data_IF_542728228402
#
_entry.id   IF_542728228402
#
_cell.length_a   1.000
_cell.length_b   1.000
_cell.length_c   1.000
_cell.angle_alpha   90.00
_cell.angle_beta   90.00
_cell.angle_gamma   90.00
#
_symmetry.space_group_name_H-M   'P 1'
#
loop_
_entity.id
_entity.type
_entity.pdbx_description
1 polymer ?
#
# COMPACT_ATOMS: atom_id res chain seq x y z
N UNK A 1 11.65 -45.93 68.15
CA UNK A 1 11.79 -45.83 66.72
C UNK A 1 10.74 -44.53 66.58
N UNK A 2 11.67 -43.26 66.50
CA UNK A 2 11.21 -41.94 66.32
C UNK A 2 10.02 -41.33 67.12
N UNK A 3 9.87 -40.43 67.93
CA UNK A 3 9.11 -39.31 68.64
C UNK A 3 8.81 -38.53 67.83
N UNK A 4 7.72 -37.32 67.51
CA UNK A 4 7.33 -36.05 66.94
C UNK A 4 6.29 -35.92 66.33
N UNK A 5 4.83 -36.09 66.88
CA UNK A 5 3.83 -35.96 66.15
C UNK A 5 3.33 -34.54 67.30
N UNK A 6 3.60 -33.09 67.50
CA UNK A 6 3.00 -32.04 68.27
C UNK A 6 3.27 -31.02 67.65
N UNK A 7 2.52 -29.84 67.66
CA UNK A 7 1.95 -28.86 67.71
C UNK A 7 1.90 -28.47 65.84
N UNK A 8 0.98 -27.64 65.71
CA UNK A 8 0.29 -25.87 65.25
C UNK A 8 -0.98 -26.19 64.75
N UNK A 9 -1.80 -26.13 65.79
CA UNK A 9 -3.04 -25.71 65.63
C UNK A 9 -3.14 -24.16 65.65
N UNK A 10 -3.90 -23.48 64.65
CA UNK A 10 -4.50 -21.87 64.67
C UNK A 10 -3.62 -20.96 64.47
N UNK A 11 -3.42 -20.45 62.85
CA UNK A 11 -3.52 -19.33 62.20
C UNK A 11 -4.81 -19.10 62.20
N UNK A 12 -4.76 -17.53 63.14
CA UNK A 12 -6.09 -16.71 63.42
C UNK A 12 -5.90 -15.98 62.29
N UNK A 13 -7.20 -15.65 61.52
CA UNK A 13 -7.71 -14.97 60.51
C UNK A 13 -7.21 -13.32 60.54
N UNK A 14 -6.98 -12.87 62.04
CA UNK A 14 -6.83 -11.42 62.43
C UNK A 14 -5.31 -11.21 61.83
N UNK A 15 -4.52 -12.29 62.34
CA UNK A 15 -3.00 -11.84 61.64
C UNK A 15 -3.07 -11.47 60.42
N UNK A 16 -3.53 -11.99 59.07
CA UNK A 16 -3.87 -11.41 58.10
C UNK A 16 -4.34 -10.75 57.61
N UNK A 17 -5.42 -10.09 58.71
CA UNK A 17 -5.70 -8.93 58.24
C UNK A 17 -4.69 -7.81 58.72
N UNK A 18 -4.47 -7.93 59.85
CA UNK A 18 -2.76 -6.81 60.16
C UNK A 18 -2.13 -7.10 59.61
N UNK A 19 -1.51 -7.94 58.51
CA UNK A 19 -0.36 -8.01 57.60
C UNK A 19 -1.04 -6.84 56.77
N UNK A 20 -1.94 -6.83 55.84
CA UNK A 20 -2.56 -6.60 55.19
C UNK A 20 -2.39 -5.02 55.41
N UNK A 21 -2.82 -4.06 56.37
CA UNK A 21 -3.34 -2.86 56.67
C UNK A 21 -1.68 -2.45 57.02
N UNK A 22 -0.84 -3.01 57.19
CA UNK A 22 0.74 -2.86 57.40
C UNK A 22 1.48 -2.45 56.02
N UNK A 23 1.32 -3.01 55.40
CA UNK A 23 1.65 -2.52 53.94
C UNK A 23 1.06 -2.00 52.92
N UNK A 24 -0.48 -1.42 53.06
CA UNK A 24 -1.10 -0.40 53.07
C UNK A 24 -0.41 0.77 53.37
N UNK A 25 0.97 1.17 53.69
CA UNK A 25 1.42 2.42 54.39
C UNK A 25 1.28 3.61 52.93
N UNK A 26 1.96 5.23 52.90
CA UNK A 26 0.91 5.61 51.80
C UNK A 26 1.13 6.38 50.48
N UNK A 27 2.08 4.82 50.15
CA UNK A 27 2.63 4.83 48.79
C UNK A 27 1.45 5.08 47.49
N UNK A 28 0.26 5.19 47.86
CA UNK A 28 -0.53 4.98 46.65
C UNK A 28 -1.24 6.91 46.81
N UNK A 29 -0.64 7.11 47.51
CA UNK A 29 -0.71 9.01 47.12
C UNK A 29 0.22 9.71 46.90
N UNK A 30 1.51 9.32 46.13
CA UNK A 30 2.85 9.79 45.97
C UNK A 30 3.28 9.85 44.35
N UNK A 31 2.71 8.90 43.41
CA UNK A 31 2.96 8.85 42.46
C UNK A 31 3.18 9.42 41.19
N UNK A 32 2.77 10.67 41.29
CA UNK A 32 3.67 11.76 40.75
C UNK A 32 4.39 12.34 40.24
N UNK A 33 4.76 13.26 41.32
CA UNK A 33 5.91 13.56 41.33
C UNK A 33 7.49 12.71 41.01
N UNK A 34 7.16 11.53 41.22
CA UNK A 34 8.40 10.85 41.00
C UNK A 34 8.89 9.77 39.55
N UNK A 35 7.22 9.78 39.08
CA UNK A 35 6.82 9.02 38.09
C UNK A 35 7.67 10.18 37.05
N UNK A 36 7.14 11.55 36.95
CA UNK A 36 7.86 12.38 36.36
C UNK A 36 9.22 12.39 36.15
N UNK A 37 9.72 12.75 37.57
CA UNK A 37 11.28 12.46 37.23
C UNK A 37 11.98 11.22 36.82
N UNK A 38 11.28 9.95 37.06
CA UNK A 38 11.38 9.14 36.49
C UNK A 38 11.68 8.69 34.70
N UNK A 39 10.57 9.36 34.27
CA UNK A 39 10.46 9.42 32.73
C UNK A 39 11.57 10.14 32.30
N UNK A 40 11.54 11.20 33.27
CA UNK A 40 12.82 12.50 32.68
C UNK A 40 13.90 11.86 32.94
N UNK A 41 14.35 10.81 33.63
CA UNK A 41 15.91 10.63 33.70
C UNK A 41 16.15 9.54 33.04
N UNK A 42 14.81 8.55 32.75
CA UNK A 42 15.26 7.57 32.02
C UNK A 42 15.04 7.31 30.77
N UNK A 43 13.70 7.93 30.12
CA UNK A 43 13.55 7.78 28.96
C UNK A 43 13.53 9.33 28.34
N UNK A 44 14.08 10.40 29.12
CA UNK A 44 14.60 11.95 28.40
C UNK A 44 12.97 12.28 27.95
N UNK A 45 11.78 12.12 28.51
CA UNK A 45 10.80 12.62 28.03
C UNK A 45 10.59 13.64 28.94
N UNK A 46 9.56 14.93 28.87
CA UNK A 46 9.21 16.17 28.69
C UNK A 46 8.63 16.77 29.85
N UNK A 47 8.22 17.25 30.66
CA UNK A 47 7.71 17.46 31.47
C UNK A 47 5.83 17.12 30.81
N UNK A 48 5.64 18.00 29.77
CA UNK A 48 4.64 18.06 28.80
C UNK A 48 3.99 16.76 28.09
N UNK A 49 5.01 15.92 27.82
CA UNK A 49 5.24 14.44 26.89
C UNK A 49 4.49 13.73 28.02
N UNK A 50 5.28 13.58 28.74
CA UNK A 50 5.14 12.47 30.68
C UNK A 50 3.66 12.27 30.77
N UNK A 51 2.85 13.81 30.61
CA UNK A 51 1.36 13.73 31.22
C UNK A 51 0.30 13.04 30.32
N UNK A 52 1.05 12.76 29.02
CA UNK A 52 0.09 12.27 27.99
C UNK A 52 0.01 10.76 28.20
N UNK A 53 1.74 10.41 29.09
CA UNK A 53 1.77 8.25 29.36
C UNK A 53 1.04 8.43 30.56
N UNK A 54 0.43 8.85 31.24
CA UNK A 54 0.23 8.83 32.68
C UNK A 54 -1.27 7.96 32.32
N UNK A 55 -2.23 8.66 30.86
CA UNK A 55 -3.26 8.01 30.90
C UNK A 55 -3.20 6.84 29.56
N UNK A 56 -2.24 6.80 29.09
CA UNK A 56 -1.76 5.99 27.74
C UNK A 56 -1.52 4.30 28.17
N UNK A 57 -0.62 4.48 29.18
CA UNK A 57 -0.63 3.29 29.86
C UNK A 57 -1.64 2.51 30.60
N UNK A 58 -2.38 3.04 31.90
CA UNK A 58 -3.74 2.52 31.51
C UNK A 58 -4.72 1.85 30.83
N UNK A 59 -4.73 2.62 29.79
CA UNK A 59 -5.77 2.49 28.87
C UNK A 59 -5.05 1.51 27.97
N UNK A 60 -3.80 1.20 27.26
CA UNK A 60 -2.84 0.30 26.94
C UNK A 60 -3.40 -1.22 27.32
N UNK A 61 -3.25 -1.11 28.96
CA UNK A 61 -3.35 -2.19 29.93
C UNK A 61 -4.75 -2.78 29.98
N UNK A 62 -5.64 -1.96 29.86
CA UNK A 62 -7.40 -2.16 29.77
C UNK A 62 -7.36 -3.07 28.27
N UNK A 63 -6.47 -2.27 26.69
CA UNK A 63 -6.40 -3.21 25.97
C UNK A 63 -6.59 -4.32 25.76
N UNK A 64 -4.85 -4.52 26.76
CA UNK A 64 -4.38 -5.88 26.36
C UNK A 64 -5.04 -7.01 27.33
N UNK A 65 -6.11 -6.61 28.52
CA UNK A 65 -6.50 -7.54 29.18
C UNK A 65 -7.86 -8.15 28.65
N UNK A 66 -8.70 -6.82 27.79
CA UNK A 66 -9.62 -6.87 27.40
C UNK A 66 -10.62 -8.13 26.27
N UNK A 67 -9.17 -8.88 25.32
CA UNK A 67 -10.21 -9.73 25.09
C UNK A 67 -10.23 -11.51 25.73
N UNK A 68 -9.03 -10.98 26.59
CA UNK A 68 -9.22 -12.15 27.74
C UNK A 68 -10.27 -12.18 28.59
N UNK A 69 -10.71 -10.88 29.00
CA UNK A 69 -12.39 -10.69 29.87
C UNK A 69 -12.78 -11.03 29.22
N UNK A 70 -13.08 -10.26 27.81
CA UNK A 70 -14.92 -11.12 26.55
C UNK A 70 -14.58 -12.62 26.52
N UNK A 71 -13.46 -13.31 27.03
CA UNK A 71 -13.54 -14.67 26.54
C UNK A 71 -13.88 -14.63 27.74
N UNK A 72 -12.97 -14.69 29.05
CA UNK A 72 -13.82 -14.97 30.30
C UNK A 72 -15.77 -14.51 30.13
N UNK A 73 -15.90 -14.18 30.46
CA UNK A 73 -17.45 -13.68 30.17
C UNK A 73 -18.06 -14.51 29.24
N UNK A 74 -17.34 -14.94 27.89
CA UNK A 74 -18.15 -15.71 27.37
C UNK A 74 -18.43 -17.02 27.80
N UNK A 75 -17.36 -17.30 28.25
CA UNK A 75 -17.30 -18.80 28.59
C UNK A 75 -18.24 -19.15 29.91
N UNK A 76 -18.54 -18.32 30.72
CA UNK A 76 -19.12 -18.10 31.32
C UNK A 76 -20.69 -18.73 31.27
N UNK A 77 -21.26 -17.69 30.06
CA UNK A 77 -22.68 -18.41 29.72
C UNK A 77 -22.37 -19.36 28.70
N UNK A 78 -21.25 -19.84 28.18
CA UNK A 78 -21.25 -21.22 27.43
C UNK A 78 -22.34 -22.50 28.24
N UNK A 79 -22.22 -22.74 28.92
CA UNK A 79 -22.66 -23.59 30.07
C UNK A 79 -24.61 -23.43 29.69
N UNK A 80 -25.11 -22.27 30.00
CA UNK A 80 -26.83 -22.13 29.81
C UNK A 80 -26.80 -22.03 28.07
N UNK A 81 -25.92 -21.60 27.08
CA UNK A 81 -26.28 -22.16 25.97
C UNK A 81 -26.28 -23.59 25.56
N UNK A 82 -25.80 -24.32 26.19
CA UNK A 82 -25.34 -25.51 25.67
C UNK A 82 -26.78 -26.35 26.49
N UNK A 83 -26.91 -26.24 27.44
CA UNK A 83 -27.80 -26.45 28.07
C UNK A 83 -29.32 -26.54 26.98
N UNK A 84 -29.10 -24.93 26.80
CA UNK A 84 -30.27 -24.92 25.53
C UNK A 84 -30.37 -25.86 24.29
N UNK A 85 -29.04 -25.66 23.63
CA UNK A 85 -28.89 -26.46 22.42
C UNK A 85 -29.23 -28.60 22.60
N UNK A 86 -28.75 -28.64 23.85
CA UNK A 86 -29.45 -30.12 24.23
C UNK A 86 -30.78 -30.01 24.29
N UNK A 87 -31.37 -29.26 24.69
CA UNK A 87 -32.95 -29.68 24.96
C UNK A 87 -33.16 -29.35 23.56
N UNK A 88 -32.71 -28.65 22.70
CA UNK A 88 -33.49 -28.50 21.40
C UNK A 88 -33.23 -29.24 20.41
N UNK A 89 -31.86 -30.30 20.60
CA UNK A 89 -31.59 -31.80 19.95
C UNK A 89 -32.63 -32.67 20.48
N UNK A 90 -32.80 -32.69 21.61
CA UNK A 90 -33.74 -33.92 22.21
C UNK A 90 -35.07 -33.57 21.90
N UNK A 91 -35.58 -32.15 21.84
CA UNK A 91 -37.00 -31.85 20.96
C UNK A 91 -37.11 -32.52 19.93
N UNK A 92 -36.07 -32.36 18.88
CA UNK A 92 -35.75 -32.39 17.25
C UNK A 92 -35.58 -33.87 17.51
N UNK A 93 -35.22 -34.75 18.23
CA UNK A 93 -35.28 -36.67 18.25
C UNK A 93 -36.38 -36.54 18.33
N UNK A 94 -37.34 -36.17 19.36
CA UNK A 94 -38.77 -36.72 19.44
C UNK A 94 -39.83 -36.62 18.89
N UNK A 95 -39.77 -35.50 17.63
CA UNK A 95 -40.26 -35.47 16.57
C UNK A 95 -39.91 -35.79 15.25
N UNK A 96 -38.82 -36.85 15.62
CA UNK A 96 -38.97 -37.95 14.23
C UNK A 96 -38.00 -36.71 13.23
N UNK A 97 -37.23 -36.13 13.09
CA UNK A 97 -36.32 -35.78 12.53
C UNK A 97 -34.82 -36.31 13.10
N UNK A 98 -34.88 -37.07 11.51
CA UNK A 98 -33.46 -38.07 11.58
C UNK A 98 -32.42 -36.77 11.75
N UNK A 99 -31.93 -36.66 12.07
CA UNK A 99 -30.16 -35.87 11.87
C UNK A 99 -29.16 -36.34 10.86
N UNK A 100 -29.62 -36.06 9.52
CA UNK A 100 -28.76 -35.75 8.11
C UNK A 100 -27.14 -35.24 8.61
N UNK A 101 -26.06 -35.93 8.28
CA UNK A 101 -24.94 -35.35 7.58
C UNK A 101 -25.23 -34.33 6.19
N UNK A 102 -25.35 -33.16 6.56
CA UNK A 102 -25.02 -32.44 5.06
C UNK A 102 -24.20 -33.06 4.07
N UNK A 103 -24.88 -33.43 2.89
CA UNK A 103 -24.35 -34.59 1.59
C UNK A 103 -23.24 -33.63 1.34
N UNK A 104 -23.15 -32.28 1.29
CA UNK A 104 -21.69 -31.61 1.14
C UNK A 104 -20.86 -31.15 2.16
N UNK A 105 -19.86 -31.69 2.51
CA UNK A 105 -18.69 -31.32 3.51
C UNK A 105 -18.98 -29.49 3.40
N UNK A 106 -19.05 -28.85 4.62
CA UNK A 106 -18.87 -27.75 4.96
C UNK A 106 -17.09 -26.91 4.85
N UNK A 107 -16.30 -28.39 4.60
CA UNK A 107 -15.14 -27.82 4.39
C UNK A 107 -14.40 -28.86 3.11
N UNK A 108 -14.62 -28.64 2.13
CA UNK A 108 -13.17 -29.71 1.60
C UNK A 108 -11.96 -29.15 0.90
N UNK A 109 -10.93 -29.52 1.50
CA UNK A 109 -10.17 -29.45 1.66
C UNK A 109 -9.22 -29.08 0.06
N UNK A 110 -10.00 -29.92 -0.80
CA UNK A 110 -9.66 -29.55 -2.45
C UNK A 110 -9.70 -28.39 -2.93
N UNK A 111 -10.88 -27.51 -2.53
CA UNK A 111 -11.64 -26.16 -2.73
C UNK A 111 -10.92 -25.46 -2.28
N UNK A 112 -9.73 -25.50 -1.42
CA UNK A 112 -8.23 -24.65 -0.65
C UNK A 112 -7.24 -24.85 -1.17
N UNK A 113 -7.24 -25.66 -2.16
CA UNK A 113 -5.45 -25.99 -2.62
C UNK A 113 -5.30 -24.97 -3.92
N UNK A 114 -4.47 -24.07 -3.39
CA UNK A 114 -3.90 -23.06 -4.68
C UNK A 114 -3.97 -24.28 -5.78
N UNK A 115 -4.49 -23.99 -6.89
CA UNK A 115 -4.55 -24.71 -8.52
C UNK A 115 -3.12 -24.07 -8.89
N UNK A 116 -2.32 -24.26 -9.00
CA UNK A 116 -0.96 -23.87 -10.02
C UNK A 116 -1.37 -23.34 -11.33
N UNK A 117 -2.22 -23.90 -12.24
CA UNK A 117 -3.41 -23.34 -13.37
C UNK A 117 -3.81 -22.09 -13.28
N UNK A 118 -4.22 -21.40 -11.79
CA UNK A 118 -4.91 -20.68 -11.89
C UNK A 118 -3.88 -19.14 -10.94
N UNK A 119 -2.82 -19.71 -10.84
CA UNK A 119 -1.62 -18.77 -10.67
C UNK A 119 -0.90 -18.79 -11.68
N UNK A 120 -0.70 -19.48 -12.54
CA UNK A 120 -0.55 -18.65 -14.22
C UNK A 120 -1.10 -18.19 -14.95
N UNK A 121 -2.40 -18.57 -14.54
CA UNK A 121 -3.64 -17.60 -16.07
C UNK A 121 -3.93 -16.26 -15.25
N UNK A 122 -4.00 -15.80 -14.40
CA UNK A 122 -4.10 -14.35 -13.26
C UNK A 122 -2.84 -13.80 -13.55
N UNK A 123 -1.54 -14.25 -13.85
CA UNK A 123 -0.10 -13.86 -14.04
C UNK A 123 -0.46 -13.29 -15.79
N UNK A 124 -0.85 -13.77 -16.49
CA UNK A 124 -1.86 -13.55 -17.82
C UNK A 124 -2.65 -12.67 -18.25
N UNK A 125 -3.54 -12.33 -16.93
CA UNK A 125 -4.98 -11.84 -17.26
C UNK A 125 -5.06 -10.30 -16.89
N UNK A 126 -4.25 -10.06 -16.12
CA UNK A 126 -3.95 -8.75 -15.54
C UNK A 126 -2.28 -7.87 -15.76
N UNK A 127 -1.85 -7.36 -17.28
CA UNK A 127 -1.00 -6.65 -17.25
C UNK A 127 -1.81 -5.53 -17.97
N UNK A 128 -1.73 -4.30 -16.62
CA UNK A 128 -2.68 -3.25 -17.30
C UNK A 128 -1.78 -2.48 -18.83
N UNK A 129 -2.80 -1.79 -19.53
CA UNK A 129 -1.79 -1.01 -20.44
C UNK A 129 -0.91 -0.22 -20.27
N UNK A 130 0.63 -0.03 -20.76
CA UNK A 130 1.15 1.23 -19.84
C UNK A 130 0.71 2.63 -19.95
N UNK A 131 -0.02 2.85 -21.36
CA UNK A 131 -0.77 3.79 -21.72
C UNK A 131 -2.04 4.31 -20.81
N UNK A 132 -2.12 3.57 -19.79
CA UNK A 132 -3.35 3.98 -19.06
C UNK A 132 -2.87 3.75 -17.62
N UNK A 133 -1.97 4.04 -17.49
CA UNK A 133 -1.26 3.81 -15.89
C UNK A 133 -0.96 5.37 -15.27
N UNK A 134 -1.56 4.93 -14.68
CA UNK A 134 -1.39 6.59 -13.22
C UNK A 134 -0.40 6.54 -12.41
N UNK A 135 -0.48 7.47 -11.95
CA UNK A 135 1.32 7.85 -10.78
C UNK A 135 1.20 6.77 -9.66
N UNK A 136 0.18 6.58 -9.52
CA UNK A 136 -0.25 5.65 -8.22
C UNK A 136 -0.15 3.82 -8.65
N UNK A 137 -0.48 3.84 -9.66
CA UNK A 137 -0.22 2.41 -10.36
C UNK A 137 1.24 2.66 -10.91
N UNK A 138 2.04 3.07 -11.10
CA UNK A 138 3.04 3.18 -11.78
C UNK A 138 4.04 2.82 -10.64
N UNK A 139 3.84 3.22 -9.24
CA UNK A 139 4.64 2.93 -8.09
C UNK A 139 4.72 1.53 -7.68
N UNK A 140 3.64 0.33 -8.13
CA UNK A 140 4.03 -0.98 -7.96
C UNK A 140 5.32 -0.94 -8.15
N UNK A 141 6.23 -0.71 -9.14
CA UNK A 141 7.33 -1.16 -9.53
C UNK A 141 8.51 -1.27 -8.78
N UNK A 142 9.10 -1.63 -8.59
CA UNK A 142 10.04 -1.68 -7.90
C UNK A 142 11.14 -0.33 -8.38
N UNK A 143 12.13 0.58 -7.77
CA UNK A 143 12.29 1.50 -7.83
C UNK A 143 11.58 2.99 -8.44
N UNK A 144 10.47 2.73 -9.28
CA UNK A 144 9.62 4.01 -9.28
C UNK A 144 8.86 4.66 -8.16
N UNK A 145 9.45 5.44 -7.05
CA UNK A 145 8.86 6.56 -6.54
C UNK A 145 7.90 7.48 -6.94
N UNK A 146 7.06 8.33 -5.48
CA UNK A 146 6.06 9.53 -6.17
C UNK A 146 6.54 10.43 -7.09
N UNK A 147 8.36 10.74 -7.13
CA UNK A 147 8.56 11.83 -7.89
C UNK A 147 8.57 11.16 -9.22
N UNK A 148 9.34 9.90 -9.24
CA UNK A 148 10.03 9.19 -10.78
C UNK A 148 8.52 9.24 -11.31
N UNK A 149 7.70 9.01 -10.69
CA UNK A 149 5.86 8.40 -11.33
C UNK A 149 5.60 9.43 -11.66
N UNK A 150 5.35 10.80 -11.19
CA UNK A 150 5.27 12.21 -11.64
C UNK A 150 5.65 12.80 -12.81
N UNK A 151 7.21 12.14 -12.75
CA UNK A 151 7.84 12.45 -14.57
C UNK A 151 7.84 11.83 -15.04
N UNK A 152 7.20 10.56 -15.36
CA UNK A 152 6.87 9.37 -16.69
C UNK A 152 5.56 10.16 -16.57
N UNK A 153 4.69 10.67 -16.07
CA UNK A 153 3.47 10.89 -16.75
C UNK A 153 3.45 11.99 -17.67
N UNK A 154 3.91 12.77 -16.65
CA UNK A 154 4.45 14.63 -17.71
C UNK A 154 5.18 14.49 -18.65
N UNK A 155 6.38 13.71 -18.79
CA UNK A 155 6.74 13.04 -19.89
C UNK A 155 5.97 12.60 -20.80
N UNK A 156 5.17 11.63 -20.43
CA UNK A 156 4.36 10.85 -21.51
C UNK A 156 3.39 12.07 -22.01
N UNK A 157 2.70 12.59 -21.47
CA UNK A 157 1.99 14.12 -21.64
C UNK A 157 2.89 14.45 -22.60
N UNK A 158 3.89 15.35 -22.55
CA UNK A 158 4.52 16.49 -23.11
C UNK A 158 5.28 16.02 -24.70
N UNK A 159 5.03 14.38 -24.61
CA UNK A 159 5.55 13.52 -25.56
C UNK A 159 4.32 13.24 -26.46
N UNK A 160 2.88 13.11 -26.09
CA UNK A 160 2.01 13.15 -26.54
C UNK A 160 1.83 11.17 -26.68
N UNK A 161 2.20 10.98 -25.84
CA UNK A 161 2.18 9.19 -25.86
C UNK A 161 3.61 8.61 -26.28
N UNK A 162 4.00 7.32 -25.82
CA UNK A 162 5.04 6.75 -26.24
C UNK A 162 5.42 5.45 -27.29
N UNK A 163 6.12 6.02 -28.12
CA UNK A 163 5.92 4.98 -29.66
C UNK A 163 6.87 3.88 -29.19
N UNK A 164 8.03 4.01 -28.15
CA UNK A 164 8.51 3.06 -28.21
C UNK A 164 9.53 2.99 -26.74
N UNK A 165 9.26 1.32 -26.33
CA UNK A 165 10.12 1.45 -24.52
C UNK A 165 11.33 2.04 -24.43
N UNK A 166 12.08 2.31 -25.24
CA UNK A 166 13.47 2.92 -25.00
C UNK A 166 13.17 4.65 -24.68
N UNK A 167 12.35 4.93 -24.94
CA UNK A 167 11.90 6.34 -24.65
C UNK A 167 11.96 6.58 -23.12
N UNK A 168 11.26 5.26 -22.29
CA UNK A 168 11.06 5.71 -21.12
C UNK A 168 12.19 5.99 -20.26
N UNK A 169 13.59 5.46 -21.21
CA UNK A 169 14.80 5.82 -20.37
C UNK A 169 15.16 7.54 -20.62
N UNK A 170 14.51 8.09 -21.79
CA UNK A 170 14.71 9.44 -22.02
C UNK A 170 14.08 10.28 -20.76
N UNK A 171 13.30 9.33 -19.99
CA UNK A 171 12.77 10.24 -18.59
C UNK A 171 14.03 10.60 -17.60
N UNK A 172 13.89 11.58 -17.00
CA UNK A 172 14.81 11.75 -16.06
C UNK A 172 15.20 11.24 -14.95
N UNK A 173 16.22 10.68 -14.79
CA UNK A 173 16.86 10.31 -13.73
C UNK A 173 16.10 8.35 -13.79
N UNK A 174 15.55 8.06 -14.68
CA UNK A 174 15.26 6.84 -15.24
C UNK A 174 17.07 5.78 -15.39
N UNK A 175 16.60 4.59 -14.60
CA UNK A 175 17.65 3.43 -14.51
C UNK A 175 16.86 2.55 -15.42
N UNK A 176 18.12 1.63 -16.64
CA UNK A 176 17.67 0.86 -17.70
C UNK A 176 17.23 -0.62 -16.50
N UNK A 177 17.08 -0.63 -15.45
CA UNK A 177 17.34 -2.08 -14.72
C UNK A 177 15.58 -1.43 -14.44
N UNK A 178 15.24 -0.19 -13.58
CA UNK A 178 14.14 0.31 -13.78
C UNK A 178 12.89 0.18 -14.90
N UNK A 179 13.75 0.49 -16.30
CA UNK A 179 13.05 0.61 -17.12
C UNK A 179 11.97 -0.56 -17.45
N UNK A 180 12.83 -1.80 -17.53
CA UNK A 180 12.93 -3.17 -17.39
C UNK A 180 11.90 -4.01 -17.09
N UNK A 181 11.99 -3.31 -15.62
CA UNK A 181 11.21 -4.09 -14.81
C UNK A 181 10.04 -3.32 -14.70
N UNK A 182 9.73 -2.08 -15.44
CA UNK A 182 8.40 -1.67 -15.66
C UNK A 182 7.55 -2.43 -16.80
N UNK A 183 8.13 -3.38 -18.08
CA UNK A 183 8.13 -3.77 -18.98
C UNK A 183 7.56 -5.65 -18.75
N UNK A 184 7.89 -5.18 -17.08
CA UNK A 184 7.40 -6.46 -15.72
C UNK A 184 5.74 -6.65 -15.80
N UNK A 185 5.54 -5.49 -15.51
CA UNK A 185 4.25 -5.21 -14.78
C UNK A 185 3.23 -4.62 -15.43
N UNK A 186 3.37 -3.39 -16.47
CA UNK A 186 2.81 -3.31 -17.75
C UNK A 186 2.75 -3.84 -19.01
N UNK A 187 1.55 -3.91 -19.80
CA UNK A 187 2.12 -4.24 -21.21
C UNK A 187 2.32 -3.22 -21.83
N UNK A 188 3.59 -2.49 -23.09
CA UNK A 188 3.46 -1.84 -23.35
C UNK A 188 2.62 -1.91 -25.17
N UNK A 189 1.94 -0.51 -24.99
CA UNK A 189 1.17 -0.24 -26.61
C UNK A 189 1.39 1.12 -26.92
N UNK A 190 2.00 0.93 -28.00
CA UNK A 190 2.61 2.51 -28.79
C UNK A 190 1.07 2.86 -29.49
N UNK A 191 0.64 3.80 -28.00
CA UNK A 191 -0.83 4.96 -28.15
C UNK A 191 -0.52 6.61 -27.76
N UNK A 192 -0.28 6.56 -29.49
CA UNK A 192 -0.09 8.10 -29.94
C UNK A 192 -1.32 9.17 -29.42
N UNK A 193 -1.56 9.93 -28.45
CA UNK A 193 -2.58 10.48 -27.95
C UNK A 193 -3.00 11.97 -28.70
N UNK A 194 -1.69 12.46 -28.92
CA UNK A 194 -1.50 13.92 -29.35
C UNK A 194 -0.04 14.07 -30.54
N UNK A 195 -0.81 14.40 -32.06
CA UNK A 195 0.01 14.99 -33.00
C UNK A 195 0.11 16.19 -32.90
N UNK A 196 1.46 17.06 -33.34
CA UNK A 196 1.20 18.32 -33.98
C UNK A 196 1.46 18.63 -35.00
N UNK A 197 0.45 19.43 -35.40
CA UNK A 197 0.45 19.95 -36.59
C UNK A 197 1.34 21.43 -37.04
N UNK A 198 2.75 20.82 -37.76
CA UNK A 198 3.71 21.32 -38.22
C UNK A 198 3.47 22.17 -38.55
N UNK A 199 2.79 22.17 -39.91
CA UNK A 199 2.39 23.78 -40.23
C UNK A 199 1.60 24.87 -39.88
N UNK A 200 0.79 24.53 -38.91
CA UNK A 200 0.09 25.55 -38.38
C UNK A 200 -0.06 26.02 -36.89
N UNK A 201 1.04 24.83 -36.31
CA UNK A 201 1.51 25.16 -34.61
C UNK A 201 2.35 26.10 -34.52
N UNK A 202 1.95 26.84 -33.18
CA UNK A 202 2.87 27.78 -32.79
C UNK A 202 3.70 27.51 -32.23
N UNK A 203 4.93 28.36 -31.75
CA UNK A 203 6.32 28.51 -31.42
C UNK A 203 6.61 27.59 -30.29
N UNK A 204 5.26 27.76 -29.54
CA UNK A 204 5.07 27.50 -27.78
C UNK A 204 4.60 26.40 -27.62
N UNK A 205 4.35 25.88 -28.89
CA UNK A 205 2.93 24.48 -29.15
C UNK A 205 4.09 23.64 -29.76
N UNK A 206 5.01 23.69 -30.38
CA UNK A 206 6.08 23.10 -30.85
C UNK A 206 7.34 23.01 -30.06
N UNK A 207 7.65 23.69 -28.96
CA UNK A 207 8.89 23.89 -28.42
C UNK A 207 8.17 23.08 -27.19
N UNK A 208 6.91 22.70 -26.94
CA UNK A 208 6.24 21.81 -25.73
C UNK A 208 6.48 20.72 -25.63
N UNK A 209 6.92 20.04 -27.00
CA UNK A 209 7.46 18.82 -27.09
C UNK A 209 8.70 18.67 -26.55
N UNK A 210 9.38 17.32 -25.83
CA UNK A 210 10.50 16.98 -25.65
C UNK A 210 11.22 16.68 -26.76
N UNK A 211 11.14 16.54 -28.05
CA UNK A 211 12.61 16.79 -29.03
C UNK A 211 12.58 17.70 -29.77
N UNK A 212 11.74 18.94 -29.45
CA UNK A 212 11.88 20.51 -30.41
C UNK A 212 12.11 21.43 -29.01
N UNK A 213 13.22 21.84 -29.00
CA UNK A 213 13.90 23.33 -28.61
C UNK A 213 12.72 24.26 -28.92
N UNK A 214 12.77 25.50 -27.54
CA UNK A 214 12.12 26.13 -28.29
C UNK A 214 13.36 27.11 -29.38
N UNK A 215 14.92 27.01 -29.71
CA UNK A 215 15.14 27.43 -30.56
C UNK A 215 14.82 26.74 -32.33
N UNK A 216 15.05 25.22 -32.07
CA UNK A 216 14.33 24.58 -33.12
C UNK A 216 12.75 24.88 -33.76
N UNK A 217 11.65 24.92 -32.69
CA UNK A 217 10.81 25.11 -33.11
C UNK A 217 10.49 26.82 -34.17
N UNK A 218 11.35 27.80 -33.48
CA UNK A 218 11.76 29.39 -34.38
C UNK A 218 11.98 29.06 -36.08
N UNK A 219 12.94 27.83 -35.75
CA UNK A 219 13.57 28.13 -37.06
C UNK A 219 12.47 26.96 -38.16
N UNK A 220 11.78 25.92 -37.54
CA UNK A 220 10.56 25.58 -38.34
C UNK A 220 9.84 26.35 -38.54
N UNK A 221 9.32 27.77 -37.58
CA UNK A 221 8.29 28.18 -37.87
C UNK A 221 8.59 29.28 -39.22
N UNK A 222 10.09 29.50 -38.90
CA UNK A 222 10.97 30.38 -40.07
C UNK A 222 10.84 30.02 -41.50
N UNK A 223 11.14 28.45 -41.72
CA UNK A 223 11.43 27.75 -42.87
C UNK A 223 9.86 27.30 -43.09
N UNK A 224 8.91 27.72 -42.80
CA UNK A 224 7.73 27.09 -43.08
C UNK A 224 6.38 28.59 -43.93
N UNK A 225 7.46 29.34 -43.43
CA UNK A 225 7.01 31.15 -44.22
C UNK A 225 7.89 31.11 -45.24
N UNK A 226 9.40 30.98 -44.93
CA UNK A 226 10.01 31.03 -46.41
C UNK A 226 10.09 30.41 -47.69
N UNK A 227 9.88 29.15 -47.01
CA UNK A 227 9.83 27.95 -48.34
C UNK A 227 8.73 27.14 -48.61
N UNK A 228 7.42 27.38 -47.95
CA UNK A 228 6.12 26.84 -47.68
C UNK A 228 5.74 25.84 -46.93
N UNK A 229 4.64 25.23 -46.86
CA UNK A 229 4.50 23.63 -46.05
C UNK A 229 5.02 22.67 -46.01
N UNK A 230 5.27 22.42 -44.80
CA UNK A 230 6.02 21.03 -45.16
C UNK A 230 4.93 19.45 -45.07
N UNK A 231 5.22 18.63 -46.56
CA UNK A 231 4.01 17.90 -46.52
C UNK A 231 4.37 16.21 -46.24
N UNK A 232 5.92 16.16 -45.50
CA UNK A 232 6.34 14.89 -45.36
C UNK A 232 7.32 14.97 -44.47
N UNK A 233 7.70 14.44 -43.64
CA UNK A 233 9.18 13.79 -42.32
C UNK A 233 10.20 14.34 -43.53
N UNK A 234 10.24 13.97 -44.23
CA UNK A 234 11.33 14.29 -44.99
C UNK A 234 12.14 15.64 -45.68
N UNK A 235 10.67 16.37 -45.75
CA UNK A 235 11.06 17.93 -45.94
C UNK A 235 11.86 18.47 -44.86
N UNK A 236 11.36 17.72 -43.46
CA UNK A 236 12.80 18.40 -42.54
C UNK A 236 13.87 18.47 -42.64
N UNK A 237 14.14 17.56 -43.26
CA UNK A 237 16.25 17.82 -43.40
C UNK A 237 16.36 18.66 -44.38
N UNK A 238 15.69 19.32 -45.53
CA UNK A 238 15.88 20.46 -46.26
C UNK A 238 16.37 21.68 -45.17
N UNK A 239 16.01 21.50 -43.68
CA UNK A 239 16.59 22.19 -42.39
C UNK A 239 17.87 21.75 -42.08
N UNK A 240 18.87 22.70 -42.43
CA UNK A 240 20.35 21.94 -42.19
C UNK A 240 20.73 21.80 -41.08
N UNK A 241 19.58 22.24 -39.91
CA UNK A 241 20.01 21.96 -38.38
C UNK A 241 19.38 20.48 -38.10
N UNK A 242 18.68 20.24 -38.94
CA UNK A 242 17.76 18.69 -38.16
C UNK A 242 18.53 17.54 -39.11
N UNK A 243 18.90 16.67 -38.23
CA UNK A 243 19.26 15.24 -38.92
C UNK A 243 18.36 14.07 -38.81
N UNK A 244 19.11 12.97 -39.53
CA UNK A 244 18.02 11.86 -40.10
C UNK A 244 17.79 11.15 -38.35
N UNK A 245 18.28 10.60 -37.91
CA UNK A 245 17.84 10.30 -36.47
C UNK A 245 16.91 10.99 -35.67
N UNK A 246 16.68 12.46 -35.67
CA UNK A 246 16.14 13.50 -35.19
C UNK A 246 14.56 13.23 -35.78
N UNK A 247 14.78 13.04 -36.91
CA UNK A 247 13.49 13.35 -37.78
C UNK A 247 13.02 12.15 -37.42
N UNK A 248 13.46 10.70 -37.25
CA UNK A 248 12.81 9.21 -37.21
C UNK A 248 12.15 9.55 -36.08
N UNK A 249 12.46 10.22 -34.54
CA UNK A 249 12.38 10.00 -33.85
C UNK A 249 10.71 10.98 -33.27
N UNK A 250 10.81 11.85 -34.09
CA UNK A 250 9.70 13.26 -34.24
C UNK A 250 8.41 12.40 -35.20
N UNK A 251 8.77 12.16 -36.16
CA UNK A 251 7.95 11.70 -36.94
C UNK A 251 6.44 11.34 -36.52
N UNK A 252 6.00 9.95 -35.78
CA UNK A 252 5.37 9.72 -35.18
C UNK A 252 4.00 10.77 -34.66
N UNK A 253 4.81 11.85 -34.15
CA UNK A 253 4.41 12.66 -33.31
C UNK A 253 3.86 13.87 -34.27
N UNK A 254 3.94 13.74 -35.33
CA UNK A 254 3.96 14.99 -36.61
C UNK A 254 2.40 14.72 -37.51
N UNK A 255 1.93 16.05 -37.67
CA UNK A 255 0.53 15.46 -38.65
C UNK A 255 0.92 16.73 -39.68
N UNK A 256 0.72 16.32 -41.12
CA UNK A 256 0.87 17.41 -42.01
C UNK A 256 0.08 17.36 -42.72
N UNK A 257 -0.50 18.57 -42.66
CA UNK A 257 -2.06 18.62 -43.41
C UNK A 257 -1.74 19.64 -44.85
#
# INVERSE_FOLDING_TARGET
MRLTLQVYSNWNLNSLILTYQLYLSPLAFSMGRNYFYWAKAYLGFTNKESRGFVLLIPFLAVLGILPDMVRYFKNQQAELTFEIYQSRLDSLKVSGVALMSSPLPTFNPADTVKSSRNQKQLESLNRIPFSEADSITLQIVPGIGQATASRIIKYRENLGGFHSKRQLLEVFGMKEETSDAVWEFFEFDPKILRKIKINSAMIEDLASHPYISYGEAKVLVAFRHQHGAFNSAEDLLKVKIFKAEWVEKIKPYLEFD
#
